data_IF_342654290126
#
_entry.id   IF_342654290126
#
_cell.length_a   1.000
_cell.length_b   1.000
_cell.length_c   1.000
_cell.angle_alpha   90.00
_cell.angle_beta   90.00
_cell.angle_gamma   90.00
#
_symmetry.space_group_name_H-M   'P 1'
#
loop_
_entity.id
_entity.type
_entity.pdbx_description
1 polymer ?
#
# COMPACT_ATOMS: atom_id res chain seq x y z
N UNK A 1 -12.42 -30.85 -19.42
CA UNK A 1 -12.66 -32.21 -20.23
C UNK A 1 -11.96 -32.87 -21.17
N UNK A 2 -11.32 -33.58 -20.88
CA UNK A 2 -10.10 -34.00 -22.07
C UNK A 2 -11.15 -34.67 -23.15
N UNK A 3 -11.43 -34.14 -24.59
CA UNK A 3 -12.72 -35.22 -25.35
C UNK A 3 -11.75 -36.40 -25.40
N UNK A 4 -12.36 -37.56 -25.91
CA UNK A 4 -11.53 -38.71 -25.70
C UNK A 4 -11.26 -39.33 -27.21
N UNK A 5 -11.08 -38.02 -28.19
CA UNK A 5 -11.17 -38.55 -29.38
C UNK A 5 -9.11 -38.45 -29.67
N UNK A 6 -8.58 -39.59 -30.46
CA UNK A 6 -7.21 -39.62 -30.80
C UNK A 6 -6.66 -38.58 -31.59
N UNK A 7 -6.18 -37.47 -30.95
CA UNK A 7 -5.21 -36.62 -31.92
C UNK A 7 -3.95 -37.37 -32.90
N UNK A 8 -3.48 -36.55 -33.84
CA UNK A 8 -2.26 -37.24 -34.85
C UNK A 8 -1.65 -37.50 -33.91
N UNK A 9 -0.27 -37.97 -34.21
CA UNK A 9 1.03 -39.13 -33.61
C UNK A 9 1.54 -37.41 -33.03
N UNK A 10 1.80 -37.47 -31.41
CA UNK A 10 2.88 -36.67 -30.81
C UNK A 10 3.80 -36.85 -29.99
N UNK A 11 4.29 -36.59 -29.83
CA UNK A 11 5.48 -36.72 -28.58
C UNK A 11 5.11 -36.68 -27.32
N UNK A 12 4.69 -37.24 -26.55
CA UNK A 12 4.29 -37.51 -25.18
C UNK A 12 5.80 -37.55 -24.25
N UNK A 13 5.01 -37.39 -22.70
CA UNK A 13 5.95 -37.46 -21.69
C UNK A 13 5.57 -38.57 -21.33
N UNK A 14 7.05 -39.58 -20.54
CA UNK A 14 6.68 -40.70 -20.33
C UNK A 14 5.53 -40.93 -18.77
N UNK A 15 5.00 -41.91 -18.74
CA UNK A 15 4.26 -41.97 -17.35
C UNK A 15 4.78 -41.53 -16.49
N UNK A 16 4.58 -40.46 -15.76
CA UNK A 16 4.62 -39.95 -14.25
C UNK A 16 5.24 -38.65 -14.45
N UNK A 17 5.58 -38.26 -15.67
CA UNK A 17 6.24 -37.16 -16.39
C UNK A 17 4.97 -36.33 -16.94
N UNK A 18 5.26 -34.50 -16.53
CA UNK A 18 4.38 -33.58 -17.31
C UNK A 18 4.89 -32.78 -18.11
N UNK A 19 4.45 -32.35 -18.91
CA UNK A 19 5.14 -31.30 -19.96
C UNK A 19 5.09 -29.82 -19.59
N UNK A 20 6.17 -28.98 -19.18
CA UNK A 20 6.36 -27.58 -18.55
C UNK A 20 7.12 -26.49 -19.66
N UNK A 21 6.62 -25.47 -20.39
CA UNK A 21 7.53 -25.29 -21.26
C UNK A 21 8.54 -25.81 -22.55
N UNK A 22 7.40 -26.80 -22.91
CA UNK A 22 8.73 -27.72 -24.07
C UNK A 22 9.23 -29.03 -23.35
N UNK A 23 9.47 -29.00 -22.17
CA UNK A 23 10.40 -30.02 -21.21
C UNK A 23 9.10 -30.79 -20.59
N UNK A 24 9.77 -32.47 -19.81
CA UNK A 24 8.69 -33.10 -19.51
C UNK A 24 9.99 -33.52 -18.11
N UNK A 25 9.21 -32.80 -17.22
CA UNK A 25 9.53 -32.72 -15.43
C UNK A 25 8.87 -33.68 -14.74
N UNK A 26 8.99 -33.91 -13.87
CA UNK A 26 8.30 -34.61 -12.74
C UNK A 26 7.27 -33.52 -12.03
N UNK A 27 6.02 -34.15 -11.88
CA UNK A 27 5.22 -33.12 -11.00
C UNK A 27 5.80 -32.52 -9.86
N UNK A 28 6.23 -33.09 -9.03
CA UNK A 28 6.86 -32.30 -8.01
C UNK A 28 8.06 -31.29 -8.02
N UNK A 29 8.12 -31.12 -9.39
CA UNK A 29 9.31 -30.58 -9.88
C UNK A 29 8.45 -28.94 -10.62
N UNK A 30 7.08 -29.34 -11.47
CA UNK A 30 6.87 -28.49 -11.73
C UNK A 30 6.63 -27.22 -10.08
N UNK A 31 6.73 -25.86 -10.74
CA UNK A 31 6.36 -25.44 -10.01
C UNK A 31 5.10 -25.87 -9.66
N UNK A 32 5.00 -25.89 -8.43
CA UNK A 32 3.52 -26.49 -7.93
C UNK A 32 2.66 -25.06 -8.78
N UNK A 33 1.41 -25.74 -8.82
CA UNK A 33 0.46 -24.73 -9.42
C UNK A 33 0.24 -24.04 -8.29
N UNK A 34 0.72 -22.55 -8.68
CA UNK A 34 0.00 -21.61 -7.56
C UNK A 34 -0.68 -21.76 -6.87
N UNK A 35 -0.65 -22.36 -5.29
CA UNK A 35 -1.23 -22.84 -4.32
C UNK A 35 -0.76 -22.89 -3.33
N UNK A 36 -0.22 -22.11 -3.03
CA UNK A 36 -0.75 -21.27 -1.39
C UNK A 36 -0.72 -19.92 -1.34
N UNK A 37 -1.25 -19.34 -2.39
CA UNK A 37 -0.87 -17.57 -2.21
C UNK A 37 -1.88 -17.13 -3.34
N UNK A 38 -3.39 -17.74 -3.50
CA UNK A 38 -4.19 -17.39 -4.23
C UNK A 38 -4.87 -16.45 -3.27
N UNK A 39 -4.53 -16.77 -2.21
CA UNK A 39 -5.47 -16.03 -0.94
C UNK A 39 -4.87 -14.54 -0.41
N UNK A 40 -3.44 -14.50 -1.33
CA UNK A 40 -3.13 -13.24 -0.78
C UNK A 40 -4.10 -12.25 -2.03
N UNK A 41 -4.37 -11.15 -1.87
CA UNK A 41 -5.36 -10.15 -3.04
C UNK A 41 -3.94 -9.32 -3.89
N UNK A 42 -2.99 -9.43 -3.23
CA UNK A 42 -1.30 -8.57 -3.82
C UNK A 42 -1.19 -9.46 -4.76
N UNK A 43 -1.20 -11.25 -4.55
CA UNK A 43 -0.46 -11.84 -5.28
C UNK A 43 -0.53 -11.82 -7.55
N UNK A 44 -1.89 -10.89 -7.33
CA UNK A 44 -2.15 -10.80 -9.00
C UNK A 44 -2.82 -9.35 -9.27
N UNK A 45 -2.43 -8.30 -8.52
CA UNK A 45 -2.56 -7.67 -8.72
C UNK A 45 -1.20 -6.11 -9.17
N UNK A 46 -1.76 -5.82 -10.01
CA UNK A 46 -0.56 -4.69 -11.10
C UNK A 46 -1.06 -3.22 -10.73
N UNK A 47 -0.15 -2.78 -9.63
CA UNK A 47 -0.52 -1.61 -9.88
C UNK A 47 0.08 -0.58 -11.09
N UNK A 48 -0.36 0.75 -11.59
CA UNK A 48 -0.27 1.12 -12.59
C UNK A 48 1.32 2.18 -11.63
N UNK A 49 0.88 2.71 -10.37
CA UNK A 49 1.88 3.12 -9.91
C UNK A 49 1.97 2.46 -7.91
N UNK A 50 2.95 2.60 -7.37
CA UNK A 50 3.08 2.19 -6.17
C UNK A 50 3.13 0.60 -5.82
N UNK A 51 2.79 -0.01 -4.59
CA UNK A 51 3.04 -0.94 -4.30
C UNK A 51 1.64 -1.26 -3.95
N UNK A 52 1.14 -2.44 -4.43
CA UNK A 52 -0.18 -3.56 -3.67
C UNK A 52 -0.15 -3.45 -2.11
N UNK A 53 -0.98 -3.25 -1.00
CA UNK A 53 -0.34 -3.43 0.24
C UNK A 53 -2.41 -3.61 0.42
N UNK A 54 -2.33 -5.49 1.48
CA UNK A 54 -2.82 -5.94 2.51
C UNK A 54 -3.10 -5.38 3.59
N UNK A 55 -4.36 -4.91 4.04
CA UNK A 55 -4.41 -4.14 5.23
C UNK A 55 -6.18 -4.25 5.45
N UNK A 56 -6.73 -4.44 7.29
CA UNK A 56 -7.88 -5.43 7.59
C UNK A 56 -8.71 -5.58 6.18
N UNK A 57 -7.96 -6.78 6.06
CA UNK A 57 -9.09 -8.10 5.31
C UNK A 57 -9.33 -7.16 3.78
N UNK A 58 -8.85 -6.10 3.63
CA UNK A 58 -8.74 -5.31 2.27
C UNK A 58 -7.51 -5.45 1.29
N UNK A 59 -7.38 -4.69 0.29
CA UNK A 59 -5.85 -4.47 -0.58
C UNK A 59 -6.52 -3.40 -1.41
N UNK A 60 -5.51 -2.70 -1.57
CA UNK A 60 -5.39 -1.65 -2.66
C UNK A 60 -3.90 -1.16 -3.06
N UNK A 61 -3.82 -0.55 -4.16
CA UNK A 61 -2.77 -0.27 -4.76
C UNK A 61 -2.19 1.46 -3.95
N UNK A 62 -1.27 2.21 -3.07
CA UNK A 62 -0.63 3.25 -2.19
C UNK A 62 0.28 3.38 -2.63
N UNK A 63 0.63 4.66 -2.81
CA UNK A 63 2.22 5.31 -3.00
C UNK A 63 2.46 4.61 -1.81
N UNK A 64 4.08 4.36 -1.76
CA UNK A 64 4.37 4.21 -0.50
C UNK A 64 5.74 5.09 -0.49
N UNK A 65 6.00 5.53 -1.39
CA UNK A 65 6.98 6.48 -0.67
C UNK A 65 6.58 8.00 -0.29
N UNK A 66 7.02 8.35 0.54
CA UNK A 66 6.57 9.49 1.36
C UNK A 66 7.23 10.79 1.27
N UNK A 67 6.93 11.61 1.72
CA UNK A 67 7.48 13.28 1.74
C UNK A 67 8.72 12.63 2.95
N UNK A 68 9.22 14.06 3.29
CA UNK A 68 10.43 14.71 4.19
C UNK A 68 9.99 14.42 5.61
N UNK A 69 9.93 13.65 6.53
CA UNK A 69 9.41 13.20 7.93
C UNK A 69 8.16 12.83 7.70
N UNK A 70 7.95 11.94 6.60
CA UNK A 70 6.63 11.20 6.36
C UNK A 70 7.05 9.90 6.91
N UNK A 71 6.49 8.83 7.25
CA UNK A 71 6.39 7.34 6.98
C UNK A 71 5.49 6.66 6.87
N UNK A 72 5.29 5.58 5.90
CA UNK A 72 4.56 5.12 5.15
C UNK A 72 3.80 3.81 6.48
N UNK A 73 2.34 4.20 6.83
CA UNK A 73 1.92 3.45 7.71
C UNK A 73 0.77 2.51 7.02
N UNK A 74 0.89 0.63 7.32
CA UNK A 74 0.07 -0.15 6.62
C UNK A 74 -1.15 0.17 7.98
N UNK A 75 -1.02 0.00 8.81
CA UNK A 75 -2.34 0.64 10.02
C UNK A 75 -2.04 1.81 9.95
N UNK A 76 -2.74 3.02 9.31
CA UNK A 76 -2.78 4.70 10.24
C UNK A 76 -3.58 4.99 11.30
N UNK A 77 -2.89 6.45 11.61
CA UNK A 77 -3.96 6.48 12.81
C UNK A 77 -4.31 7.93 12.79
N UNK A 78 -4.76 8.50 13.60
CA UNK A 78 -5.04 10.34 13.17
C UNK A 78 -4.14 10.65 14.00
N UNK A 79 -3.12 11.97 12.61
CA UNK A 79 -2.30 12.54 12.91
C UNK A 79 -2.33 13.86 13.99
N UNK A 80 -1.37 13.99 14.25
CA UNK A 80 -1.23 15.59 15.55
C UNK A 80 -1.19 16.61 14.29
N UNK A 81 -2.27 17.72 14.35
CA UNK A 81 -1.62 19.25 13.44
C UNK A 81 -1.46 20.36 14.65
N UNK A 82 -0.60 21.22 13.94
CA UNK A 82 -0.50 22.30 14.88
C UNK A 82 -1.77 23.27 15.45
N UNK A 83 -2.85 22.60 15.37
CA UNK A 83 -4.11 23.12 15.46
C UNK A 83 -5.00 22.44 16.49
N UNK A 84 -6.15 23.30 17.57
CA UNK A 84 -6.98 22.41 18.24
C UNK A 84 -7.19 20.65 18.39
N UNK A 85 -7.06 20.42 18.84
CA UNK A 85 -7.39 18.83 18.54
C UNK A 85 -8.64 18.55 18.75
N UNK A 86 -9.35 18.27 17.79
CA UNK A 86 -11.14 18.89 17.73
C UNK A 86 -11.57 17.42 17.81
N UNK A 87 -11.00 16.12 17.75
CA UNK A 87 -11.59 15.14 18.05
C UNK A 87 -10.88 14.05 18.47
N UNK A 88 -11.26 12.79 19.53
CA UNK A 88 -10.59 12.23 20.11
C UNK A 88 -10.77 11.13 18.78
N UNK A 89 -9.30 10.69 18.17
CA UNK A 89 -8.75 9.31 17.62
C UNK A 89 -9.37 8.41 18.37
N UNK A 90 -10.31 7.75 17.21
CA UNK A 90 -10.40 6.18 17.19
C UNK A 90 -9.04 4.94 17.02
N UNK A 91 -9.54 3.65 17.87
CA UNK A 91 -8.14 3.29 18.34
C UNK A 91 -8.06 2.17 17.00
N UNK A 92 -8.53 2.52 15.96
CA UNK A 92 -9.19 1.28 15.09
C UNK A 92 -8.18 1.87 13.41
N UNK A 93 -7.79 1.00 12.96
CA UNK A 93 -6.51 1.46 11.97
C UNK A 93 -7.58 1.91 10.74
N UNK A 94 -6.88 2.91 10.43
CA UNK A 94 -7.10 3.64 9.24
C UNK A 94 -6.37 3.38 7.55
N UNK A 95 -6.89 3.14 6.61
CA UNK A 95 -6.21 2.90 5.49
C UNK A 95 -4.71 3.25 5.22
N UNK A 96 -4.15 2.79 4.23
CA UNK A 96 -2.66 3.14 4.50
C UNK A 96 -2.43 4.22 3.98
N UNK A 97 -1.03 4.90 4.25
CA UNK A 97 -1.46 6.19 4.19
C UNK A 97 0.75 6.93 4.58
N UNK A 98 0.93 7.63 3.95
CA UNK A 98 2.33 8.17 4.62
C UNK A 98 1.80 9.28 6.09
N UNK A 99 2.27 8.91 7.17
CA UNK A 99 2.34 9.83 8.21
C UNK A 99 3.79 10.70 8.84
N UNK A 100 3.28 11.26 9.31
CA UNK A 100 4.43 12.21 10.29
C UNK A 100 4.94 11.25 11.09
N UNK A 101 6.34 11.23 10.92
CA UNK A 101 7.30 10.70 11.69
C UNK A 101 7.11 11.53 13.02
N UNK A 102 7.45 10.29 14.31
CA UNK A 102 7.46 10.68 15.43
C UNK A 102 8.37 11.97 16.11
N UNK A 103 7.31 13.40 16.44
CA UNK A 103 8.27 14.20 17.17
C UNK A 103 8.03 15.78 15.80
N UNK A 104 7.15 14.86 14.56
CA UNK A 104 6.67 15.96 14.24
C UNK A 104 4.96 16.06 13.96
N UNK A 105 4.40 16.82 13.22
CA UNK A 105 2.92 16.93 13.09
C UNK A 105 2.70 17.11 11.56
N UNK A 106 1.70 17.74 11.00
CA UNK A 106 0.71 17.80 9.81
C UNK A 106 0.51 19.41 10.01
N UNK A 107 1.12 20.08 9.02
CA UNK A 107 0.70 21.44 8.94
C UNK A 107 0.67 21.91 7.55
N UNK A 108 -0.37 22.33 6.85
CA UNK A 108 -0.41 22.98 5.46
C UNK A 108 0.00 21.92 4.46
N UNK A 109 -0.40 20.40 4.78
CA UNK A 109 0.05 19.53 4.00
C UNK A 109 1.57 18.93 4.22
N UNK A 110 2.12 19.24 5.10
CA UNK A 110 3.47 19.23 5.23
C UNK A 110 4.18 18.54 7.04
N UNK A 111 4.87 17.36 7.14
CA UNK A 111 5.40 17.56 8.20
C UNK A 111 6.33 18.14 8.99
N UNK A 112 6.15 18.79 9.95
CA UNK A 112 6.68 20.00 10.68
C UNK A 112 7.25 19.61 12.00
N UNK A 113 8.36 19.96 12.57
CA UNK A 113 8.64 20.10 14.34
C UNK A 113 7.67 20.20 15.29
N UNK A 114 7.08 19.31 16.14
CA UNK A 114 5.92 19.95 16.91
C UNK A 114 6.56 20.97 17.50
N UNK A 115 7.67 21.34 17.75
CA UNK A 115 8.19 22.62 18.64
C UNK A 115 7.68 23.80 17.42
N UNK A 116 7.72 24.14 16.17
CA UNK A 116 7.84 24.69 15.32
C UNK A 116 6.47 25.27 15.49
N UNK A 117 5.26 24.49 15.80
CA UNK A 117 4.06 24.96 15.79
C UNK A 117 4.01 26.43 16.94
N UNK A 118 4.85 26.64 17.76
CA UNK A 118 4.72 27.77 18.37
C UNK A 118 5.12 28.97 17.46
N UNK A 119 6.22 29.18 17.36
CA UNK A 119 7.47 30.11 16.13
C UNK A 119 6.07 30.44 15.04
N UNK A 120 5.39 31.70 15.40
CA UNK A 120 4.67 32.81 14.73
C UNK A 120 4.77 32.75 12.99
N UNK A 121 4.57 31.36 12.41
CA UNK A 121 4.97 31.71 11.13
C UNK A 121 3.42 30.84 10.46
N UNK A 122 2.32 30.89 11.33
CA UNK A 122 1.31 30.00 11.53
C UNK A 122 0.54 30.69 12.34
N UNK A 123 0.88 31.82 13.18
CA UNK A 123 -0.37 32.71 13.44
C UNK A 123 -1.06 33.50 12.03
N UNK A 124 -2.22 33.26 12.30
CA UNK A 124 -2.91 34.16 11.03
C UNK A 124 -2.27 35.96 11.90
N UNK A 125 -1.73 36.39 10.71
CA UNK A 125 -1.48 37.67 11.23
C UNK A 125 -2.70 38.65 10.68
N UNK A 126 -3.18 39.33 11.90
CA UNK A 126 -4.42 39.90 11.97
C UNK A 126 -4.22 40.83 10.56
N UNK A 127 -5.10 40.69 9.14
CA UNK A 127 -5.26 42.35 8.80
C UNK A 127 -4.94 42.86 9.34
N UNK A 128 -4.11 43.89 9.41
CA UNK A 128 -4.38 45.27 9.74
C UNK A 128 -5.42 45.98 9.00
N UNK A 129 -6.43 46.05 9.09
CA UNK A 129 -7.17 46.96 8.31
C UNK A 129 -6.84 48.47 8.23
N UNK A 130 -6.17 49.33 7.34
CA UNK A 130 -5.83 50.68 7.80
C UNK A 130 -7.72 50.97 7.32
N UNK A 131 -7.38 51.65 8.82
CA UNK A 131 -9.07 52.34 8.54
C UNK A 131 -8.33 53.94 8.10
N UNK A 132 -8.50 54.57 7.39
CA UNK A 132 -7.98 55.89 6.31
C UNK A 132 -9.07 56.66 7.37
N UNK A 133 -9.23 57.64 8.20
CA UNK A 133 -9.56 58.92 8.51
C UNK A 133 -9.32 59.53 7.17
#
# INVERSE_FOLDING_TARGET
>A
TCDQTCGPPACECRPGFVRTAGTCVRPETCPEALSTSIDRPCAAVFCAGGQCVEYDNTFGCFDTACGPHEEFKICATCEKTCGPVMKKCDEKCHPPTCQCVEGYVRHNGRCVKSEKCDSSEHAERPKRYFQRL
#
